data_IF_909335119333
#
_entry.id   IF_909335119333
#
_cell.length_a   1.000
_cell.length_b   1.000
_cell.length_c   1.000
_cell.angle_alpha   90.00
_cell.angle_beta   90.00
_cell.angle_gamma   90.00
#
_symmetry.space_group_name_H-M   'P 1'
#
loop_
_entity.id
_entity.type
_entity.pdbx_description
1 polymer ?
#
# COMPACT_ATOMS: atom_id res chain seq x y z
N UNK A 1 17.20 -11.60 -4.44
CA UNK A 1 16.88 -9.81 -4.64
C UNK A 1 17.86 -9.84 -5.92
N UNK A 2 17.56 -8.85 -6.22
CA UNK A 2 18.33 -8.61 -7.68
C UNK A 2 19.54 -6.72 -7.06
N UNK A 3 20.69 -6.94 -7.23
CA UNK A 3 21.48 -6.02 -6.46
C UNK A 3 21.52 -4.79 -6.44
N UNK A 4 20.28 -4.29 -7.57
CA UNK A 4 19.85 -3.49 -8.01
C UNK A 4 18.38 -2.88 -7.04
N UNK A 5 17.12 -3.86 -6.69
CA UNK A 5 16.85 -3.11 -5.64
C UNK A 5 17.59 -2.95 -3.97
N UNK A 6 18.61 -3.93 -3.62
CA UNK A 6 18.64 -3.83 -2.54
C UNK A 6 19.91 -2.25 -2.28
N UNK A 7 20.40 -2.00 -3.87
CA UNK A 7 21.02 -0.78 -3.67
C UNK A 7 20.34 0.45 -3.28
N UNK A 8 19.19 0.86 -3.68
CA UNK A 8 18.04 1.35 -3.78
C UNK A 8 17.12 1.52 -2.36
N UNK A 9 17.16 0.23 -1.62
CA UNK A 9 16.79 -0.15 -0.32
C UNK A 9 18.12 1.02 0.40
N UNK A 10 19.28 0.56 0.20
CA UNK A 10 19.56 1.34 1.09
C UNK A 10 20.23 2.87 0.92
N UNK A 11 20.19 3.45 -0.22
CA UNK A 11 20.02 4.58 -0.60
C UNK A 11 18.69 5.41 0.09
N UNK A 12 17.36 4.77 0.79
CA UNK A 12 16.37 5.25 0.70
C UNK A 12 16.44 5.43 2.28
N UNK A 13 17.33 4.54 3.12
CA UNK A 13 17.92 4.94 4.48
C UNK A 13 19.24 5.91 4.74
N UNK A 14 19.84 5.87 3.46
CA UNK A 14 20.75 7.22 3.87
C UNK A 14 20.46 8.65 4.03
N UNK A 15 20.74 9.21 4.91
CA UNK A 15 20.59 10.91 5.26
C UNK A 15 21.12 11.56 4.64
N UNK A 16 22.00 11.61 3.79
CA UNK A 16 22.79 12.49 2.95
C UNK A 16 22.40 12.82 1.56
N UNK A 17 22.42 11.28 1.38
CA UNK A 17 21.86 11.22 -0.36
C UNK A 17 20.18 12.23 -0.19
N UNK A 18 19.71 11.76 0.99
CA UNK A 18 18.07 12.19 1.57
C UNK A 18 18.37 13.51 1.75
N UNK A 19 19.12 14.38 2.05
CA UNK A 19 19.26 15.81 1.78
C UNK A 19 19.17 16.96 0.62
N UNK A 20 20.07 15.80 -0.63
CA UNK A 20 20.64 15.95 -1.63
C UNK A 20 19.66 15.95 -2.83
N UNK A 21 19.25 14.59 -3.10
CA UNK A 21 17.38 14.50 -3.51
C UNK A 21 16.66 15.47 -3.56
N UNK A 22 16.14 15.74 -2.34
CA UNK A 22 14.96 16.46 -1.42
C UNK A 22 14.99 17.90 -1.79
N UNK A 23 16.67 18.66 -2.01
CA UNK A 23 17.31 19.77 -2.25
C UNK A 23 17.02 20.21 -3.66
N UNK A 24 16.99 18.97 -4.24
CA UNK A 24 17.26 19.13 -5.62
C UNK A 24 15.45 18.99 -6.90
N UNK A 25 15.56 20.36 -7.40
CA UNK A 25 14.15 20.68 -7.95
C UNK A 25 13.76 19.34 -8.87
N UNK A 26 14.37 18.68 -9.67
CA UNK A 26 14.52 17.69 -10.75
C UNK A 26 13.68 16.60 -10.35
N UNK A 27 14.49 16.18 -9.12
CA UNK A 27 14.08 14.76 -8.62
C UNK A 27 12.65 14.88 -7.73
N UNK A 28 12.75 16.49 -7.01
CA UNK A 28 10.91 16.53 -7.09
C UNK A 28 9.58 16.44 -7.92
N UNK A 29 10.25 16.94 -9.17
CA UNK A 29 9.44 17.14 -10.27
C UNK A 29 9.38 15.49 -10.18
N UNK A 30 9.93 14.67 -10.67
CA UNK A 30 9.94 13.33 -11.27
C UNK A 30 9.14 12.24 -9.98
N UNK A 31 9.62 12.66 -8.56
CA UNK A 31 8.57 12.12 -7.73
C UNK A 31 7.20 12.20 -7.53
N UNK A 32 6.95 13.42 -8.56
CA UNK A 32 5.33 13.65 -8.70
C UNK A 32 4.60 12.38 -9.74
N UNK A 33 5.54 12.19 -10.40
CA UNK A 33 4.91 10.61 -11.07
C UNK A 33 4.32 9.35 -10.37
N UNK A 34 4.98 9.31 -9.25
CA UNK A 34 5.01 8.26 -8.20
C UNK A 34 4.20 8.71 -6.69
N UNK A 35 4.23 10.04 -6.23
CA UNK A 35 3.61 10.35 -5.15
C UNK A 35 2.77 11.61 -5.87
N UNK A 36 1.32 11.99 -5.55
CA UNK A 36 0.62 13.21 -5.33
C UNK A 36 1.27 14.68 -4.93
N UNK A 37 2.03 14.57 -4.55
CA UNK A 37 2.39 15.58 -3.97
C UNK A 37 2.65 15.71 -2.36
N UNK A 38 2.87 17.17 -1.68
CA UNK A 38 3.46 16.80 -0.30
C UNK A 38 2.20 17.27 0.56
N UNK A 39 1.12 17.87 -0.23
CA UNK A 39 0.00 18.28 0.39
C UNK A 39 -1.25 17.42 0.21
N UNK A 40 -2.32 17.67 1.13
CA UNK A 40 -3.55 16.64 1.19
C UNK A 40 -4.44 17.37 0.33
N UNK A 41 -4.10 18.46 -0.31
CA UNK A 41 -5.11 19.31 -1.62
C UNK A 41 -4.73 18.29 -2.97
N UNK A 42 -3.15 18.00 -3.11
CA UNK A 42 -2.51 17.05 -4.05
C UNK A 42 -2.91 15.89 -4.09
N UNK A 43 -2.87 14.84 -3.18
CA UNK A 43 -3.72 13.88 -2.65
C UNK A 43 -5.20 14.01 -3.19
N UNK A 44 -6.02 14.82 -3.06
CA UNK A 44 -6.96 15.06 -3.42
C UNK A 44 -7.56 15.52 -4.86
N UNK A 45 -6.44 15.84 -5.20
CA UNK A 45 -6.86 16.48 -6.76
C UNK A 45 -6.51 15.11 -7.86
N UNK A 46 -5.34 14.70 -7.50
CA UNK A 46 -5.19 13.16 -7.87
C UNK A 46 -5.82 12.40 -7.72
N UNK A 47 -6.76 11.82 -6.82
CA UNK A 47 -7.94 10.97 -6.74
C UNK A 47 -9.03 11.53 -7.56
N UNK A 48 -9.29 12.72 -7.18
CA UNK A 48 -10.48 13.61 -8.43
C UNK A 48 -10.05 13.13 -9.52
N UNK A 49 -8.93 13.34 -10.22
CA UNK A 49 -8.43 12.76 -11.74
C UNK A 49 -8.63 11.43 -11.88
N UNK A 50 -8.53 10.31 -10.90
CA UNK A 50 -8.06 9.06 -11.07
C UNK A 50 -10.02 8.81 -11.17
N UNK A 51 -10.87 9.18 -10.33
CA UNK A 51 -11.77 8.88 -9.95
C UNK A 51 -12.65 9.23 -11.55
N UNK A 52 -12.71 10.28 -12.08
CA UNK A 52 -13.06 10.85 -13.40
C UNK A 52 -12.90 9.87 -14.61
N UNK A 53 -11.70 9.09 -14.45
CA UNK A 53 -11.35 7.77 -15.01
C UNK A 53 -11.78 6.86 -14.82
N UNK A 54 -13.15 6.56 -14.06
CA UNK A 54 -13.46 5.38 -13.51
C UNK A 54 -12.34 4.20 -12.48
N UNK A 55 -11.77 5.02 -11.99
CA UNK A 55 -10.64 4.30 -11.10
C UNK A 55 -10.94 4.47 -10.06
N UNK A 56 -11.06 3.84 -8.56
CA UNK A 56 -11.01 3.62 -7.43
C UNK A 56 -9.57 4.11 -6.95
N UNK A 57 -9.41 4.83 -5.62
CA UNK A 57 -8.78 5.45 -4.96
C UNK A 57 -8.54 4.59 -3.56
N UNK A 58 -7.16 4.61 -2.78
CA UNK A 58 -6.45 4.31 -1.49
C UNK A 58 -5.84 5.67 -1.48
N UNK A 59 -5.58 6.70 -0.72
CA UNK A 59 -4.80 7.83 0.05
C UNK A 59 -3.69 7.01 1.24
N UNK A 60 -2.77 7.08 1.25
CA UNK A 60 -1.85 7.13 1.64
C UNK A 60 -0.55 8.26 2.12
N UNK A 61 -0.75 8.79 3.63
CA UNK A 61 -0.11 9.85 4.03
C UNK A 61 1.08 8.88 4.47
N UNK A 62 2.28 10.07 4.05
CA UNK A 62 3.76 9.57 4.10
C UNK A 62 3.92 10.39 4.60
N UNK A 63 3.84 9.59 6.13
CA UNK A 63 4.73 10.20 7.54
C UNK A 63 5.82 9.17 7.98
N UNK A 64 6.56 9.58 9.16
CA UNK A 64 7.54 9.05 9.90
C UNK A 64 6.78 7.94 10.89
N UNK A 65 7.67 6.65 11.03
CA UNK A 65 6.92 5.75 12.07
C UNK A 65 7.79 6.90 13.62
N UNK A 66 7.22 6.51 14.37
CA UNK A 66 7.50 6.97 15.60
C UNK A 66 6.97 6.19 16.85
N UNK A 67 7.95 6.24 17.81
CA UNK A 67 7.48 6.08 19.34
C UNK A 67 6.54 6.92 20.06
N UNK A 68 7.06 8.23 20.02
CA UNK A 68 6.78 8.99 20.94
C UNK A 68 4.69 9.54 20.71
N UNK A 69 4.14 9.04 21.90
CA UNK A 69 2.67 9.83 21.94
C UNK A 69 2.26 10.78 21.35
N UNK A 70 2.92 11.93 21.04
CA UNK A 70 2.58 13.12 21.37
C UNK A 70 2.69 12.82 19.17
N UNK A 71 3.29 12.62 18.76
CA UNK A 71 3.38 12.61 17.23
C UNK A 71 2.47 11.62 16.40
N UNK A 72 2.31 10.38 17.33
CA UNK A 72 1.15 9.77 17.02
C UNK A 72 -0.55 10.30 17.17
N UNK A 73 -0.56 10.84 18.12
CA UNK A 73 -1.78 11.72 18.05
C UNK A 73 -1.29 12.99 16.98
N UNK A 74 -0.36 13.57 16.38
CA UNK A 74 -0.54 14.52 15.40
C UNK A 74 -0.91 13.31 13.86
N UNK A 75 -0.16 12.17 14.13
CA UNK A 75 -0.50 11.40 12.59
C UNK A 75 -1.76 10.96 12.61
N UNK A 76 -2.32 10.83 13.72
CA UNK A 76 -3.73 10.70 13.64
C UNK A 76 -5.01 11.62 13.34
N UNK A 77 -4.17 12.66 14.16
CA UNK A 77 -5.07 14.14 13.47
C UNK A 77 -5.16 14.14 11.63
N UNK A 78 -3.51 13.79 11.29
CA UNK A 78 -4.03 13.98 9.70
C UNK A 78 -4.36 12.65 8.72
N UNK A 79 -5.07 11.71 9.54
CA UNK A 79 -6.01 10.80 9.26
C UNK A 79 -7.24 11.10 9.61
N UNK A 80 -7.53 11.80 10.06
CA UNK A 80 -9.10 12.48 10.62
C UNK A 80 -9.47 13.48 9.85
N UNK A 81 -8.26 14.16 8.59
CA UNK A 81 -8.07 15.36 7.99
C UNK A 81 -8.77 14.95 6.76
N UNK A 82 -7.63 13.56 6.30
CA UNK A 82 -7.95 12.76 5.22
C UNK A 82 -8.90 12.34 4.83
N UNK A 83 -9.74 11.90 5.80
CA UNK A 83 -10.92 11.37 6.00
C UNK A 83 -11.92 12.37 5.74
N UNK A 84 -11.95 13.42 6.31
CA UNK A 84 -13.05 14.41 6.41
C UNK A 84 -12.72 14.87 4.65
N UNK A 85 -12.07 15.11 4.34
CA UNK A 85 -11.15 15.19 2.97
C UNK A 85 -12.41 15.14 2.43
N UNK A 86 -11.99 13.03 2.57
CA UNK A 86 -12.80 12.52 1.34
C UNK A 86 -14.02 12.27 1.39
N UNK A 87 -14.48 12.77 2.64
CA UNK A 87 -16.24 12.95 2.55
C UNK A 87 -16.67 14.31 1.71
N UNK A 88 -15.89 15.07 1.87
CA UNK A 88 -16.65 16.39 2.28
C UNK A 88 -16.46 16.55 0.24
N UNK A 89 -15.57 15.99 -0.40
CA UNK A 89 -15.24 16.00 -1.35
C UNK A 89 -16.01 14.83 -2.33
N UNK A 90 -16.68 14.26 -1.87
CA UNK A 90 -17.08 12.78 -2.20
C UNK A 90 -16.31 11.90 -3.24
N UNK A 91 -15.37 12.04 -2.64
CA UNK A 91 -14.28 11.05 -3.44
C UNK A 91 -14.45 9.38 -2.89
N UNK A 92 -14.21 8.65 -4.01
CA UNK A 92 -14.60 7.01 -4.04
C UNK A 92 -12.73 6.74 -3.76
N UNK A 93 -12.48 6.89 -2.52
CA UNK A 93 -11.65 6.52 -1.82
C UNK A 93 -11.28 6.00 -0.06
N UNK A 94 -10.13 4.76 -0.43
CA UNK A 94 -10.09 3.98 0.77
C UNK A 94 -8.86 5.02 1.64
N UNK A 95 -8.77 4.61 2.54
CA UNK A 95 -7.41 5.45 3.49
C UNK A 95 -6.40 4.02 3.75
N UNK A 96 -5.18 4.09 3.45
CA UNK A 96 -4.32 3.30 3.62
C UNK A 96 -3.15 3.62 4.68
N UNK A 97 -3.14 3.50 6.19
CA UNK A 97 -2.43 3.75 7.23
C UNK A 97 -1.61 2.53 7.86
N UNK A 98 -0.19 3.18 8.57
CA UNK A 98 0.74 2.57 8.75
C UNK A 98 0.77 2.30 10.88
N UNK A 99 0.45 1.31 11.65
CA UNK A 99 0.18 1.35 13.35
C UNK A 99 1.63 2.12 14.04
N UNK A 100 3.02 1.87 12.88
CA UNK A 100 3.82 2.21 13.39
C UNK A 100 3.95 4.19 13.43
N UNK A 101 3.00 4.68 12.85
CA UNK A 101 2.45 5.87 12.72
C UNK A 101 2.04 6.33 14.06
N UNK A 102 1.10 5.53 14.61
CA UNK A 102 0.06 5.57 15.60
C UNK A 102 0.98 4.73 16.63
N UNK A 103 1.96 4.93 16.77
CA UNK A 103 2.86 4.47 18.18
C UNK A 103 3.19 3.29 18.56
N UNK A 104 2.75 2.42 17.44
CA UNK A 104 2.62 0.83 17.79
C UNK A 104 4.21 0.34 18.42
N UNK A 105 5.54 0.76 18.06
CA UNK A 105 6.51 -0.18 18.26
C UNK A 105 6.83 1.16 19.81
N UNK A 106 6.33 2.10 20.20
CA UNK A 106 6.22 2.65 21.44
C UNK A 106 5.49 2.13 22.54
N UNK A 107 4.19 2.18 22.43
CA UNK A 107 2.83 2.26 23.28
C UNK A 107 1.50 1.39 22.17
N UNK A 108 2.07 -0.18 22.44
CA UNK A 108 0.50 -0.77 21.59
C UNK A 108 -0.92 -0.64 22.30
N UNK A 109 -1.10 -0.21 23.49
CA UNK A 109 -1.98 0.57 24.02
C UNK A 109 -2.77 1.61 23.29
N UNK A 110 -1.88 2.96 23.37
CA UNK A 110 -2.14 3.99 22.32
C UNK A 110 -2.45 3.49 21.44
N UNK A 111 -1.87 2.74 20.39
CA UNK A 111 -1.82 2.42 18.67
C UNK A 111 -3.14 2.05 18.84
N UNK A 112 -3.63 1.25 19.58
CA UNK A 112 -5.07 0.05 19.90
C UNK A 112 -6.26 1.94 19.98
N UNK A 113 -6.03 2.78 21.03
CA UNK A 113 -6.90 3.90 21.08
C UNK A 113 -6.93 4.61 19.94
N UNK A 114 -6.05 5.04 19.01
CA UNK A 114 -5.95 5.86 18.19
C UNK A 114 -6.47 5.06 17.08
N UNK A 115 -6.33 3.76 16.75
CA UNK A 115 -6.88 3.64 15.53
C UNK A 115 -8.32 3.09 15.67
N UNK A 116 -9.12 2.91 16.91
CA UNK A 116 -10.36 2.97 17.12
C UNK A 116 -10.86 4.27 16.86
N UNK A 117 -10.18 5.68 17.36
CA UNK A 117 -10.49 6.97 16.94
C UNK A 117 -10.49 6.68 15.56
N UNK A 118 -9.74 6.65 14.83
CA UNK A 118 -9.97 6.72 12.91
C UNK A 118 -11.06 5.99 12.80
N UNK A 119 -11.00 4.59 13.18
CA UNK A 119 -11.79 3.80 12.15
C UNK A 119 -13.31 4.23 12.69
N UNK A 120 -13.67 4.40 13.80
CA UNK A 120 -15.01 5.27 14.19
C UNK A 120 -15.36 6.23 13.39
N UNK A 121 -14.65 7.42 13.02
CA UNK A 121 -14.05 8.55 12.26
C UNK A 121 -14.97 7.60 10.74
N UNK A 122 -14.01 6.96 10.03
CA UNK A 122 -14.55 6.69 9.25
C UNK A 122 -15.55 5.82 8.73
N UNK A 123 -15.76 5.14 10.00
CA UNK A 123 -17.51 4.06 9.83
C UNK A 123 -18.90 5.49 9.36
N UNK A 124 -18.85 6.24 10.49
CA UNK A 124 -19.23 7.42 10.52
C UNK A 124 -19.38 7.70 8.65
N UNK A 125 -18.44 7.81 8.16
CA UNK A 125 -18.13 8.88 6.76
C UNK A 125 -18.08 7.61 5.80
N UNK A 126 -18.30 6.14 6.07
CA UNK A 126 -18.36 5.55 5.16
C UNK A 126 -17.63 5.17 4.66
N UNK A 127 -16.08 5.41 5.15
CA UNK A 127 -14.94 5.29 4.27
C UNK A 127 -14.10 3.58 4.73
N UNK A 128 -13.30 3.11 3.72
CA UNK A 128 -12.80 1.71 4.39
C UNK A 128 -11.22 2.06 4.58
N UNK A 129 -10.95 1.81 5.94
CA UNK A 129 -9.33 1.86 6.51
C UNK A 129 -8.84 0.60 6.03
N UNK A 130 -7.72 0.59 5.33
CA UNK A 130 -6.39 -0.51 5.16
C UNK A 130 -5.09 -0.35 6.43
N UNK A 131 -5.38 -1.02 6.84
CA UNK A 131 -3.98 -1.20 7.86
C UNK A 131 -2.99 -1.69 6.80
N UNK A 132 -1.67 -1.05 6.76
CA UNK A 132 -0.78 -1.80 5.42
C UNK A 132 0.27 -2.03 6.77
N UNK A 133 0.96 -3.23 6.39
CA UNK A 133 1.96 -4.77 6.96
C UNK A 133 3.22 -4.06 6.69
N UNK A 134 3.86 -3.61 7.28
CA UNK A 134 5.22 -3.10 7.55
C UNK A 134 6.24 -4.51 7.40
N UNK A 135 7.48 -4.18 7.71
CA UNK A 135 8.87 -5.14 8.03
C UNK A 135 8.08 -6.73 8.80
N UNK A 136 8.41 -7.51 8.43
CA UNK A 136 8.46 -8.60 9.49
C UNK A 136 8.11 -9.02 10.76
N UNK A 137 9.29 -7.59 11.80
CA UNK A 137 9.28 -8.03 12.98
C UNK A 137 7.68 -6.96 13.56
N UNK A 138 6.68 -6.34 12.82
CA UNK A 138 5.47 -5.50 12.89
C UNK A 138 4.29 -6.38 12.44
N UNK A 139 4.70 -7.82 11.84
CA UNK A 139 3.66 -8.74 11.73
C UNK A 139 2.43 -8.46 13.04
N UNK A 140 3.08 -9.28 13.70
CA UNK A 140 2.63 -10.03 15.09
C UNK A 140 1.94 -8.89 15.79
N UNK A 141 2.64 -7.35 16.23
CA UNK A 141 2.51 -6.60 16.46
C UNK A 141 0.85 -6.34 16.03
N UNK A 142 0.72 -5.59 14.77
CA UNK A 142 0.01 -5.15 14.01
C UNK A 142 -1.38 -6.09 13.87
N UNK A 143 -1.57 -7.54 14.01
CA UNK A 143 -2.28 -8.38 13.91
C UNK A 143 -2.83 -8.31 15.48
N UNK A 144 -2.21 -8.21 16.50
CA UNK A 144 -2.42 -8.48 17.77
C UNK A 144 -3.49 -7.43 18.23
N UNK A 145 -2.74 -5.83 17.62
CA UNK A 145 -3.76 -4.46 17.92
C UNK A 145 -5.18 -5.17 16.91
N UNK A 146 -5.35 -5.61 15.90
CA UNK A 146 -6.46 -5.74 14.95
C UNK A 146 -7.04 -6.80 15.29
N UNK A 147 -6.55 -7.94 16.31
CA UNK A 147 -7.11 -8.70 16.93
C UNK A 147 -8.08 -8.16 18.38
N UNK A 148 -7.75 -7.10 18.85
CA UNK A 148 -8.33 -6.45 19.81
C UNK A 148 -9.17 -6.11 19.67
N UNK A 149 -9.52 -4.58 18.52
CA UNK A 149 -10.29 -4.31 18.02
C UNK A 149 -11.23 -4.83 17.23
N UNK A 150 -11.16 -5.52 16.19
CA UNK A 150 -11.86 -6.42 15.39
C UNK A 150 -13.09 -6.85 15.93
N UNK A 151 -13.32 -7.30 17.47
CA UNK A 151 -14.51 -8.24 17.45
C UNK A 151 -15.79 -7.20 18.37
N UNK A 152 -15.17 -5.78 18.31
CA UNK A 152 -16.00 -4.50 18.48
C UNK A 152 -17.09 -4.31 17.23
N UNK A 153 -16.69 -4.71 15.84
CA UNK A 153 -17.96 -4.82 15.07
C UNK A 153 -17.62 -4.08 14.27
N UNK A 154 -16.30 -3.27 13.89
CA UNK A 154 -16.24 -3.05 12.36
C UNK A 154 -15.87 -3.76 11.09
N UNK A 155 -16.19 -3.09 10.20
CA UNK A 155 -16.59 -3.41 8.73
C UNK A 155 -15.89 -2.81 8.04
N UNK A 156 -15.78 -1.68 7.89
CA UNK A 156 -14.53 -0.58 7.54
C UNK A 156 -13.23 -1.09 7.26
N UNK A 157 -12.66 -1.96 7.94
CA UNK A 157 -11.41 -2.25 7.88
C UNK A 157 -11.06 -3.59 7.38
N UNK A 158 -9.34 -3.19 6.68
CA UNK A 158 -8.85 -4.90 6.28
C UNK A 158 -7.44 -4.88 6.54
N UNK A 159 -6.72 -5.83 6.15
CA UNK A 159 -5.15 -5.99 6.79
C UNK A 159 -4.50 -6.39 5.22
N UNK A 160 -3.22 -6.41 5.27
CA UNK A 160 -1.90 -6.53 4.49
C UNK A 160 -1.60 -7.57 3.81
N UNK A 161 -1.34 -8.91 3.64
CA UNK A 161 -0.58 -9.88 3.83
C UNK A 161 0.45 -9.96 2.59
N UNK A 162 1.86 -10.17 2.73
CA UNK A 162 3.05 -10.04 1.82
C UNK A 162 3.66 -11.54 1.96
N UNK A 163 3.51 -11.78 0.44
CA UNK A 163 3.50 -13.39 0.00
C UNK A 163 5.31 -13.50 0.10
N UNK A 164 5.66 -12.51 0.46
CA UNK A 164 7.34 -12.78 0.65
C UNK A 164 7.55 -13.68 1.59
N UNK A 165 6.40 -14.00 3.14
CA UNK A 165 6.96 -14.54 3.91
C UNK A 165 6.35 -15.99 4.22
N UNK A 166 7.12 -16.42 4.79
CA UNK A 166 7.35 -17.85 5.48
C UNK A 166 5.56 -18.23 5.82
N UNK A 167 5.20 -17.34 6.90
CA UNK A 167 4.29 -17.21 7.82
C UNK A 167 3.08 -17.23 6.96
N UNK A 168 2.92 -16.03 5.79
CA UNK A 168 1.76 -15.58 5.61
C UNK A 168 1.06 -16.98 4.67
N UNK A 169 0.90 -17.82 4.87
CA UNK A 169 0.09 -18.85 4.74
C UNK A 169 -0.63 -19.47 5.88
N UNK A 170 -0.44 -19.43 6.48
CA UNK A 170 -0.65 -19.77 8.06
C UNK A 170 -1.64 -18.40 8.53
N UNK A 171 -1.29 -17.30 7.76
CA UNK A 171 -2.02 -16.03 7.93
C UNK A 171 -3.21 -15.49 7.56
N UNK A 172 -3.30 -15.94 6.15
CA UNK A 172 -4.19 -16.43 5.11
C UNK A 172 -5.04 -17.34 5.43
N UNK A 173 -4.74 -18.26 6.14
CA UNK A 173 -6.09 -19.25 6.43
C UNK A 173 -6.83 -18.87 8.05
N UNK A 174 -5.56 -18.41 8.55
CA UNK A 174 -6.55 -17.59 9.89
C UNK A 174 -7.65 -16.72 9.57
N UNK A 175 -7.19 -15.69 8.86
CA UNK A 175 -7.50 -13.97 8.45
C UNK A 175 -8.70 -14.74 7.69
N UNK A 176 -8.89 -15.21 7.12
CA UNK A 176 -10.41 -15.75 6.16
C UNK A 176 -11.49 -16.20 6.92
N UNK A 177 -11.27 -16.48 8.07
CA UNK A 177 -12.25 -17.40 8.72
C UNK A 177 -12.91 -16.51 9.14
N UNK A 178 -11.77 -15.17 9.62
CA UNK A 178 -12.84 -14.20 10.13
C UNK A 178 -13.42 -13.34 9.03
N UNK A 179 -13.35 -13.12 8.20
CA UNK A 179 -14.06 -12.19 7.23
C UNK A 179 -13.58 -11.07 6.89
N UNK A 180 -12.04 -10.99 7.24
CA UNK A 180 -11.64 -9.88 7.11
C UNK A 180 -11.38 -9.48 5.30
N UNK A 181 -11.41 -8.58 5.09
CA UNK A 181 -10.91 -7.88 3.79
C UNK A 181 -9.69 -8.17 3.71
N UNK A 182 -8.73 -8.85 2.75
CA UNK A 182 -7.16 -9.23 2.83
C UNK A 182 -6.87 -8.19 1.42
N UNK A 183 -5.82 -7.43 1.87
CA UNK A 183 -4.83 -7.03 0.72
C UNK A 183 -3.26 -7.74 0.35
N UNK A 184 -3.57 -8.39 -1.12
CA UNK A 184 -2.20 -9.47 -1.42
C UNK A 184 -1.26 -8.28 -1.83
N UNK A 185 0.13 -8.43 -1.00
CA UNK A 185 1.32 -8.24 -1.81
C UNK A 185 2.31 -8.83 -1.98
N UNK A 186 3.85 -8.76 -3.03
CA UNK A 186 4.30 -9.67 -2.91
C UNK A 186 5.55 -9.31 -1.63
N UNK A 187 5.53 -8.19 -0.86
CA UNK A 187 6.66 -7.78 -0.04
C UNK A 187 7.55 -6.86 -0.35
N UNK A 188 7.59 -5.72 0.60
CA UNK A 188 8.51 -4.07 0.26
C UNK A 188 9.61 -4.14 1.04
N UNK A 189 9.86 -4.54 2.12
CA UNK A 189 10.60 -4.41 2.86
C UNK A 189 11.98 -5.55 2.63
N UNK A 190 13.28 -5.46 3.03
CA UNK A 190 14.42 -5.96 2.97
C UNK A 190 14.19 -7.35 4.25
N UNK A 191 14.02 -8.34 4.21
CA UNK A 191 13.83 -9.45 5.26
C UNK A 191 15.30 -10.60 5.25
N UNK A 192 15.55 -11.07 6.36
CA UNK A 192 16.24 -11.73 5.98
C UNK A 192 16.03 -13.08 5.62
N UNK A 193 16.88 -14.38 5.14
CA UNK A 193 16.38 -15.53 4.84
C UNK A 193 15.74 -16.20 5.74
N UNK A 194 16.09 -15.87 6.66
CA UNK A 194 15.56 -16.94 7.99
C UNK A 194 13.47 -16.43 7.52
N UNK A 195 13.30 -15.47 7.36
CA UNK A 195 11.60 -15.11 7.61
C UNK A 195 10.94 -14.95 6.20
N UNK A 196 12.04 -14.76 5.42
CA UNK A 196 11.28 -14.57 3.55
C UNK A 196 12.22 -15.84 2.93
N UNK A 197 11.18 -15.74 1.24
CA UNK A 197 11.39 -16.53 0.50
C UNK A 197 12.71 -15.23 -0.71
N UNK A 198 14.12 -15.97 -0.76
CA UNK A 198 15.00 -15.32 -1.05
C UNK A 198 15.11 -14.74 -2.52
N UNK A 199 14.14 -16.17 -3.36
CA UNK A 199 14.24 -16.17 -5.13
C UNK A 199 12.99 -15.92 -5.18
N UNK A 200 12.37 -14.73 -6.74
CA UNK A 200 11.85 -14.09 -6.74
C UNK A 200 10.68 -15.65 -7.25
N UNK A 201 11.14 -16.87 -8.02
CA UNK A 201 10.21 -18.01 -8.10
C UNK A 201 9.92 -18.52 -7.01
N UNK A 202 9.78 -18.41 -6.13
CA UNK A 202 9.29 -18.77 -4.48
C UNK A 202 8.29 -17.85 -4.07
N UNK A 203 8.61 -16.65 -4.27
CA UNK A 203 7.86 -15.40 -3.97
C UNK A 203 6.47 -15.47 -4.60
N UNK A 204 6.56 -15.47 -5.87
CA UNK A 204 5.67 -15.53 -7.13
C UNK A 204 4.80 -17.18 -7.00
N UNK A 205 5.32 -18.15 -6.60
CA UNK A 205 4.52 -19.29 -6.56
C UNK A 205 3.46 -19.36 -5.21
N UNK A 206 4.30 -18.74 -4.18
CA UNK A 206 3.72 -18.27 -2.94
C UNK A 206 2.63 -17.45 -3.38
N UNK A 207 2.78 -16.23 -4.00
CA UNK A 207 1.68 -15.41 -4.55
C UNK A 207 1.01 -15.93 -5.33
N UNK A 208 0.59 -16.94 -6.32
CA UNK A 208 -0.55 -17.44 -6.69
C UNK A 208 -1.43 -18.15 -5.85
N UNK A 209 -0.27 -19.27 -5.04
CA UNK A 209 -1.13 -19.97 -4.30
C UNK A 209 -2.18 -19.48 -3.27
N UNK A 210 -1.55 -18.13 -2.63
CA UNK A 210 -2.66 -17.12 -1.65
C UNK A 210 -3.31 -16.27 -2.34
N UNK A 211 -3.53 -16.34 -3.62
CA UNK A 211 -4.35 -15.47 -4.58
C UNK A 211 -5.65 -16.33 -4.66
N UNK A 212 -5.13 -17.84 -4.70
CA UNK A 212 -6.02 -18.85 -5.37
C UNK A 212 -6.83 -18.89 -3.89
N UNK A 213 -6.36 -19.08 -2.27
CA UNK A 213 -7.00 -19.15 -1.40
C UNK A 213 -8.15 -17.95 -1.39
N UNK A 214 -7.02 -16.64 -0.94
CA UNK A 214 -8.05 -15.50 -1.17
C UNK A 214 -9.15 -15.47 -1.93
N UNK A 215 -8.94 -15.84 -3.42
CA UNK A 215 -10.78 -15.71 -4.42
C UNK A 215 -11.41 -16.59 -4.20
N UNK A 216 -11.01 -17.66 -3.58
CA UNK A 216 -12.02 -19.01 -3.22
C UNK A 216 -12.55 -19.06 -1.79
N UNK A 217 -11.96 -18.27 -0.95
CA UNK A 217 -12.55 -18.30 -0.06
C UNK A 217 -12.80 -17.10 0.97
N UNK A 218 -11.98 -15.78 0.21
CA UNK A 218 -11.75 -14.79 1.22
C UNK A 218 -13.00 -13.82 0.97
N UNK A 219 -13.12 -12.60 1.90
CA UNK A 219 -14.17 -11.71 1.43
C UNK A 219 -13.24 -10.07 0.76
N UNK A 220 -13.98 -10.48 0.07
CA UNK A 220 -13.68 -9.44 -1.44
C UNK A 220 -11.80 -9.45 -0.65
N UNK A 221 -11.34 -9.70 -1.85
CA UNK A 221 -9.73 -9.82 -2.30
C UNK A 221 -9.28 -8.50 -2.75
N UNK A 222 -8.20 -8.23 -2.29
CA UNK A 222 -7.19 -7.17 -3.04
C UNK A 222 -5.67 -7.71 -3.45
N UNK A 223 -5.95 -7.95 -5.03
CA UNK A 223 -4.94 -8.37 -5.46
C UNK A 223 -3.72 -7.40 -6.09
N UNK A 224 -3.05 -7.12 -5.45
CA UNK A 224 -2.13 -5.28 -5.58
C UNK A 224 -0.85 -6.26 -6.00
N UNK A 225 -0.42 -6.04 -7.32
CA UNK A 225 0.58 -6.09 -7.72
C UNK A 225 0.40 -5.46 -9.47
N UNK A 226 1.63 -5.40 -10.12
CA UNK A 226 2.02 -5.08 -11.35
C UNK A 226 2.23 -6.18 -12.44
N UNK A 227 2.68 -6.84 -12.03
CA UNK A 227 3.17 -8.32 -12.66
C UNK A 227 2.06 -8.60 -13.40
N UNK A 228 2.10 -8.41 -14.92
CA UNK A 228 1.06 -9.25 -15.61
C UNK A 228 0.77 -10.97 -15.46
N UNK A 229 1.43 -11.40 -15.07
CA UNK A 229 1.59 -12.72 -15.19
C UNK A 229 1.15 -13.58 -13.52
N UNK A 230 1.02 -12.55 -12.83
CA UNK A 230 0.01 -12.64 -11.67
C UNK A 230 -1.25 -12.50 -11.67
N UNK A 231 -1.58 -11.43 -12.40
CA UNK A 231 -3.07 -10.87 -13.23
C UNK A 231 -3.58 -11.47 -13.90
N UNK A 232 -3.27 -12.28 -14.64
CA UNK A 232 -3.52 -13.25 -15.70
C UNK A 232 -3.92 -14.51 -15.10
N UNK A 233 -3.18 -15.10 -14.06
CA UNK A 233 -3.25 -15.88 -13.18
C UNK A 233 -4.30 -15.92 -12.27
N UNK A 234 -4.73 -14.93 -11.77
CA UNK A 234 -6.20 -14.53 -10.88
C UNK A 234 -7.37 -14.35 -11.56
N UNK A 235 -6.76 -13.61 -13.13
CA UNK A 235 -8.00 -13.55 -13.82
C UNK A 235 -8.72 -15.16 -14.79
N UNK A 236 -7.48 -15.92 -14.61
CA UNK A 236 -7.70 -17.24 -14.98
C UNK A 236 -8.30 -18.23 -14.37
N UNK A 237 -7.54 -18.17 -12.28
CA UNK A 237 -8.51 -19.14 -11.70
C UNK A 237 -9.93 -18.45 -11.44
N UNK A 238 -10.27 -16.99 -11.18
CA UNK A 238 -11.33 -16.61 -10.99
C UNK A 238 -12.54 -16.89 -12.50
N UNK A 239 -12.01 -17.12 -13.69
CA UNK A 239 -13.15 -17.46 -14.41
C UNK A 239 -13.35 -19.16 -14.45
N UNK A 240 -12.42 -19.95 -14.15
CA UNK A 240 -12.27 -21.17 -13.59
C UNK A 240 -13.31 -21.55 -12.48
N UNK A 241 -13.45 -20.73 -11.56
CA UNK A 241 -14.06 -21.55 -9.80
C UNK A 241 -15.43 -20.04 -10.44
N UNK A 242 -15.75 -19.31 -11.22
CA UNK A 242 -16.95 -18.88 -11.88
C UNK A 242 -16.71 -17.34 -10.36
N UNK A 243 -15.87 -16.81 -10.61
CA UNK A 243 -15.85 -16.01 -9.30
C UNK A 243 -16.16 -14.44 -10.22
N UNK A 244 -16.81 -13.68 -9.98
CA UNK A 244 -17.23 -12.71 -11.50
C UNK A 244 -16.40 -11.33 -10.89
N UNK A 245 -15.99 -10.76 -11.50
CA UNK A 245 -15.13 -9.46 -11.65
C UNK A 245 -15.44 -8.33 -10.26
N UNK A 246 -16.61 -8.45 -9.96
CA UNK A 246 -17.20 -7.41 -8.96
C UNK A 246 -16.56 -8.42 -6.97
N UNK A 247 -16.34 -9.26 -7.32
CA UNK A 247 -16.52 -9.94 -6.11
C UNK A 247 -14.38 -9.74 -5.63
N UNK A 248 -13.70 -9.18 -6.27
CA UNK A 248 -12.12 -8.89 -5.96
C UNK A 248 -11.95 -7.36 -6.58
N UNK A 249 -10.97 -6.81 -6.01
CA UNK A 249 -10.32 -5.59 -6.82
C UNK A 249 -8.83 -5.95 -7.61
N UNK A 250 -8.45 -5.46 -8.42
CA UNK A 250 -6.87 -5.53 -8.17
C UNK A 250 -6.47 -3.96 -7.96
N UNK A 251 -4.85 -4.31 -7.24
CA UNK A 251 -4.64 -2.50 -6.82
C UNK A 251 -3.07 -2.43 -7.65
N UNK A 252 -3.20 -1.74 -7.86
CA UNK A 252 -1.47 -0.49 -8.17
C UNK A 252 -1.37 0.43 -7.65
N UNK A 253 -0.23 1.16 -7.93
CA UNK A 253 0.58 2.33 -7.48
C UNK A 253 0.30 3.27 -8.56
N UNK A 254 -0.32 4.51 -7.76
CA UNK A 254 0.45 5.59 -8.89
C UNK A 254 1.35 6.10 -9.75
N UNK A 255 1.14 6.01 -10.90
CA UNK A 255 2.26 6.53 -12.10
C UNK A 255 2.77 5.10 -12.13
N UNK A 256 1.95 3.95 -11.75
CA UNK A 256 2.71 2.37 -11.90
C UNK A 256 1.98 1.68 -13.09
N UNK A 257 2.26 1.61 -14.37
CA UNK A 257 1.27 1.09 -15.49
C UNK A 257 0.25 1.45 -15.53
N UNK A 258 -0.03 2.59 -15.79
CA UNK A 258 -1.30 3.30 -15.92
C UNK A 258 -2.26 2.18 -17.00
N UNK A 259 -1.16 2.01 -17.94
CA UNK A 259 -1.75 1.12 -19.56
C UNK A 259 -3.29 -0.10 -18.52
N UNK A 260 -2.10 -0.77 -17.81
CA UNK A 260 -3.18 -2.10 -17.39
C UNK A 260 -4.02 -1.30 -16.39
N UNK A 261 -4.25 -0.33 -15.67
CA UNK A 261 -5.49 -0.02 -14.53
C UNK A 261 -6.30 0.64 -15.77
N UNK A 262 -6.30 1.33 -16.69
CA UNK A 262 -7.43 1.64 -17.69
C UNK A 262 -7.68 0.31 -18.36
N UNK A 263 -6.89 -0.80 -18.67
CA UNK A 263 -7.27 -1.74 -18.84
C UNK A 263 -8.00 -2.49 -18.23
N UNK A 264 -7.60 -2.96 -17.09
CA UNK A 264 -8.62 -3.46 -16.31
C UNK A 264 -9.74 -2.68 -15.82
N UNK A 265 -10.06 -1.85 -15.67
CA UNK A 265 -11.13 -1.00 -15.33
C UNK A 265 -11.74 -1.40 -16.96
N UNK A 266 -11.63 -1.47 -17.61
CA UNK A 266 -12.42 -1.59 -18.99
C UNK A 266 -12.86 -2.90 -19.05
N UNK A 267 -12.31 -3.66 -18.52
CA UNK A 267 -12.55 -5.34 -18.70
C UNK A 267 -13.46 -5.65 -17.53
N UNK A 268 -14.33 -4.54 -17.16
CA UNK A 268 -15.46 -4.23 -15.77
C UNK A 268 -14.23 -4.82 -14.52
N UNK A 269 -13.16 -5.08 -13.95
CA UNK A 269 -13.07 -4.98 -12.75
C UNK A 269 -12.43 -3.60 -11.99
N UNK A 270 -13.09 -4.11 -10.69
CA UNK A 270 -12.63 -3.12 -9.71
C UNK A 270 -11.06 -2.78 -9.40
N UNK A 271 -10.33 -1.51 -10.32
CA UNK A 271 -9.22 -1.54 -9.99
C UNK A 271 -8.92 0.18 -9.24
N UNK A 272 -8.25 -0.04 -7.96
CA UNK A 272 -7.80 0.69 -6.91
C UNK A 272 -6.39 1.66 -6.98
N UNK A 273 -6.23 2.39 -6.96
CA UNK A 273 -4.87 2.96 -7.51
C UNK A 273 -4.54 3.71 -5.70
N UNK A 274 -3.42 3.44 -5.24
CA UNK A 274 -2.52 3.78 -4.01
C UNK A 274 -2.11 4.58 -4.14
N UNK A 275 -3.11 6.06 -3.74
CA UNK A 275 -2.04 7.38 -3.79
C UNK A 275 -1.28 7.55 -2.72
N UNK A 276 0.14 7.67 -3.00
CA UNK A 276 1.05 8.13 -1.67
C UNK A 276 0.93 9.44 -2.00
N UNK A 277 1.01 10.41 -0.57
CA UNK A 277 1.28 12.15 -0.32
C UNK A 277 2.01 12.39 0.62
N UNK A 278 2.71 13.46 0.94
CA UNK A 278 2.96 14.30 1.66
C UNK A 278 4.51 14.56 1.45
N UNK A 279 5.23 14.90 2.85
CA UNK A 279 6.15 15.51 2.63
C UNK A 279 7.62 14.75 2.43
N UNK A 280 7.46 12.99 3.08
CA UNK A 280 8.16 12.32 3.13
C UNK A 280 8.13 10.94 2.29
N UNK A 281 8.32 12.01 1.03
CA UNK A 281 8.06 10.73 -0.11
C UNK A 281 9.19 10.23 -0.38
N UNK A 282 10.83 10.86 0.17
CA UNK A 282 11.87 10.24 -0.83
C UNK A 282 12.23 8.92 -0.10
N UNK A 283 11.95 8.47 0.81
CA UNK A 283 11.89 7.03 1.32
C UNK A 283 11.30 6.09 0.38
N UNK A 284 10.05 6.45 0.18
CA UNK A 284 8.76 5.77 -0.91
C UNK A 284 9.45 5.89 -1.99
N UNK A 285 10.13 7.16 -2.77
CA UNK A 285 10.32 7.33 -4.38
C UNK A 285 11.49 6.47 -4.46
N UNK A 286 12.85 6.38 -3.63
CA UNK A 286 13.72 4.90 -4.01
C UNK A 286 13.33 3.79 -3.85
N UNK A 287 12.65 3.32 -3.29
CA UNK A 287 11.74 2.39 -2.79
C UNK A 287 11.31 1.81 -4.24
N UNK A 288 10.39 3.10 -5.24
CA UNK A 288 9.86 2.38 -6.19
C UNK A 288 11.29 3.20 -7.70
N UNK A 289 11.53 3.47 -7.62
CA UNK A 289 12.85 3.42 -8.26
C UNK A 289 13.73 1.92 -8.58
N UNK A 290 13.93 1.47 -7.05
CA UNK A 290 14.56 0.02 -6.87
C UNK A 290 13.92 -0.76 -7.34
N UNK A 291 12.78 -1.04 -7.95
CA UNK A 291 11.68 -2.36 -8.28
C UNK A 291 11.48 -2.30 -9.73
N UNK A 292 12.25 -1.32 -10.66
CA UNK A 292 12.18 -1.58 -11.92
C UNK A 292 13.33 -0.75 -12.95
N UNK A 293 14.64 -1.31 -13.43
CA UNK A 293 15.93 -0.75 -14.27
C UNK A 293 14.98 0.77 -14.90
N UNK A 294 13.69 0.27 -15.81
CA UNK A 294 13.20 1.21 -16.46
C UNK A 294 13.14 2.39 -15.30
N UNK A 295 12.75 2.29 -14.23
CA UNK A 295 12.42 3.77 -13.32
C UNK A 295 13.49 4.28 -13.38
N UNK A 296 14.62 3.39 -13.43
CA UNK A 296 16.21 4.38 -13.01
C UNK A 296 16.38 4.91 -14.70
N UNK A 297 15.91 4.07 -15.55
CA UNK A 297 16.77 4.87 -16.72
C UNK A 297 15.72 5.94 -17.29
N UNK A 298 14.37 6.33 -16.78
CA UNK A 298 13.69 7.36 -16.54
C UNK A 298 14.30 8.55 -15.90
N UNK A 299 14.96 8.02 -14.58
CA UNK A 299 15.95 9.07 -14.14
C UNK A 299 17.29 9.58 -14.51
N UNK A 300 17.34 8.42 -14.95
CA UNK A 300 19.09 8.80 -15.68
C UNK A 300 18.88 9.78 -17.27
N UNK A 301 17.86 9.31 -17.93
CA UNK A 301 17.36 9.99 -19.33
C UNK A 301 16.97 11.74 -18.82
N UNK A 302 15.97 11.87 -17.84
CA UNK A 302 15.93 13.24 -17.26
C UNK A 302 16.78 14.04 -16.92
N UNK A 303 18.04 13.60 -16.43
CA UNK A 303 19.03 14.79 -15.96
C UNK A 303 20.00 14.77 -16.93
N UNK A 304 20.28 13.47 -18.04
CA UNK A 304 20.85 14.11 -19.34
C UNK A 304 20.25 14.85 -19.73
N UNK A 305 19.12 15.39 -20.16
CA UNK A 305 18.19 15.87 -20.80
C UNK A 305 18.89 17.64 -20.45
N UNK A 306 19.21 17.54 -19.06
CA UNK A 306 19.45 19.15 -18.17
C UNK A 306 20.52 19.23 -18.77
N UNK A 307 22.32 18.83 -19.28
CA UNK A 307 23.35 18.84 -19.22
C UNK A 307 23.61 19.28 -21.03
N UNK A 308 21.88 19.46 -21.81
CA UNK A 308 22.40 20.78 -22.93
C UNK A 308 21.41 21.11 -22.84
#
# INVERSE_FOLDING_TARGET
MSALRGFFIYLSENRAVQRFVLRNPVTRRMSRRFVAGETLADGVAAVRGLNRQGLHASLNYLGEKTTSPREAEEATRHYLEILGAITRERLDCNLSIKLSQLGLAGDPAQAETLLRRILEAARRDRVFVRIDMEESALVDPTLAVWRTVWPEGYTNVGLVIQAYLFRSRKDVEALVETGVRIRLVKGAYLEPRSVAYPRKPDVDAQYQSLTEALLGRGTYPAIATHDPKMIEHAKTFAAREGITPDRFEFQMIYGVRRDLQVALAGEGYHMRVYVPFGEQWYPYFMRRLGERPANVFFLLRSVFAEWR
#
